data_IF_542174795948
#
_entry.id   IF_542174795948
#
_cell.length_a   1.000
_cell.length_b   1.000
_cell.length_c   1.000
_cell.angle_alpha   90.00
_cell.angle_beta   90.00
_cell.angle_gamma   90.00
#
_symmetry.space_group_name_H-M   'P 1'
#
loop_
_entity.id
_entity.type
_entity.pdbx_description
1 polymer ?
#
# COMPACT_ATOMS: atom_id res chain seq x y z
N UNK A 1 -10.84 -12.08 14.93
CA UNK A 1 -10.29 -10.78 14.23
C UNK A 1 -11.08 -9.80 15.74
N UNK A 2 -10.31 -9.35 16.15
CA UNK A 2 -11.05 -8.60 17.52
C UNK A 2 -10.62 -7.67 17.49
N UNK A 3 -9.59 -6.96 16.48
CA UNK A 3 -9.47 -5.78 15.82
C UNK A 3 -9.35 -4.99 14.62
N UNK A 4 -9.45 -4.16 13.89
CA UNK A 4 -8.53 -3.76 12.83
C UNK A 4 -8.98 -2.22 12.92
N UNK A 5 -7.32 -2.04 12.28
CA UNK A 5 -7.28 -0.17 12.04
C UNK A 5 -6.35 0.02 11.00
N UNK A 6 -6.61 1.24 10.11
CA UNK A 6 -6.25 1.71 9.05
C UNK A 6 -5.00 3.23 8.94
N UNK A 7 -4.31 2.89 8.38
CA UNK A 7 -3.65 4.09 8.61
C UNK A 7 -3.16 4.56 6.67
N UNK A 8 -3.92 6.07 6.51
CA UNK A 8 -4.11 6.60 5.20
C UNK A 8 -3.07 7.98 5.07
N UNK A 9 -1.84 7.36 4.48
CA UNK A 9 -0.99 8.86 4.42
C UNK A 9 -1.25 9.74 3.71
N UNK A 10 -0.86 11.38 4.08
CA UNK A 10 -1.39 12.91 3.58
C UNK A 10 -3.37 12.91 3.69
N UNK A 11 -3.49 13.67 2.92
CA UNK A 11 -5.03 14.46 2.91
C UNK A 11 -4.96 13.45 1.35
N UNK A 12 -6.79 13.54 1.36
CA UNK A 12 -6.67 12.47 0.28
C UNK A 12 -6.72 13.35 -1.37
N UNK A 13 -6.03 12.72 -2.24
CA UNK A 13 -5.92 13.68 -3.85
C UNK A 13 -7.22 13.00 -4.55
N UNK A 14 -8.36 14.23 -4.87
CA UNK A 14 -9.13 13.90 -5.99
C UNK A 14 -8.09 13.25 -7.27
N UNK A 15 -9.24 12.90 -8.38
CA UNK A 15 -8.88 12.38 -9.82
C UNK A 15 -8.42 13.71 -10.73
N UNK A 16 -8.76 14.85 -10.04
CA UNK A 16 -8.41 15.87 -11.10
C UNK A 16 -7.03 16.38 -10.51
N UNK A 17 -6.65 16.16 -9.41
CA UNK A 17 -4.98 16.09 -8.64
C UNK A 17 -4.15 15.13 -8.90
N UNK A 18 -4.47 14.47 -9.63
CA UNK A 18 -3.37 13.04 -9.19
C UNK A 18 -2.03 13.50 -9.94
N UNK A 19 -2.33 14.10 -11.26
CA UNK A 19 -0.85 14.42 -12.09
C UNK A 19 -0.37 15.52 -11.01
N UNK A 20 -0.99 16.29 -10.70
CA UNK A 20 -0.25 17.38 -9.55
C UNK A 20 0.83 16.65 -9.01
N UNK A 21 0.65 15.61 -8.35
CA UNK A 21 1.27 14.89 -7.39
C UNK A 21 2.33 13.87 -7.43
N UNK A 22 1.85 13.10 -8.74
CA UNK A 22 2.36 11.84 -9.39
C UNK A 22 3.49 12.75 -10.71
N UNK A 23 2.79 13.88 -11.37
CA UNK A 23 3.69 14.56 -12.03
C UNK A 23 3.05 14.06 -13.59
N UNK A 24 3.15 15.30 -14.90
CA UNK A 24 2.63 14.63 -16.16
C UNK A 24 3.38 13.65 -17.01
N UNK A 25 3.23 12.69 -17.15
CA UNK A 25 4.39 11.98 -18.38
C UNK A 25 4.34 12.58 -20.01
N UNK A 26 5.64 13.01 -20.20
CA UNK A 26 5.95 13.86 -21.02
C UNK A 26 5.67 15.17 -21.13
N UNK A 27 5.12 15.80 -20.02
CA UNK A 27 4.94 17.38 -19.79
C UNK A 27 3.20 17.57 -20.19
N UNK A 28 2.39 16.42 -20.23
CA UNK A 28 1.15 16.37 -21.14
C UNK A 28 0.42 15.69 -20.08
N UNK A 29 -0.94 16.40 -19.79
CA UNK A 29 -2.00 15.30 -19.45
C UNK A 29 -2.86 13.97 -20.15
N UNK A 30 -2.58 12.84 -19.29
CA UNK A 30 -2.73 11.83 -19.43
C UNK A 30 -4.43 11.65 -20.39
N UNK A 31 -4.65 11.10 -21.51
CA UNK A 31 -5.63 10.35 -22.07
C UNK A 31 -6.52 9.08 -21.49
N UNK A 32 -5.67 8.34 -20.81
CA UNK A 32 -5.86 7.05 -19.82
C UNK A 32 -6.64 6.97 -18.74
N UNK A 33 -5.91 8.57 -18.36
CA UNK A 33 -7.00 8.71 -17.33
C UNK A 33 -8.35 8.53 -16.84
N UNK A 34 -8.89 9.36 -17.79
CA UNK A 34 -10.40 9.60 -17.90
C UNK A 34 -11.24 8.19 -18.21
N UNK A 35 -10.19 7.72 -18.59
CA UNK A 35 -10.83 5.79 -19.70
C UNK A 35 -10.96 5.12 -18.11
N UNK A 36 -9.89 4.94 -17.30
CA UNK A 36 -9.73 4.57 -16.14
C UNK A 36 -10.65 5.01 -15.30
N UNK A 37 -10.41 6.11 -15.15
CA UNK A 37 -11.37 6.51 -14.00
C UNK A 37 -12.67 6.33 -13.50
N UNK A 38 -13.20 6.64 -15.41
CA UNK A 38 -14.36 6.54 -15.38
C UNK A 38 -14.83 4.83 -15.58
N UNK A 39 -14.57 3.93 -15.31
CA UNK A 39 -14.71 2.34 -15.33
C UNK A 39 -14.47 1.97 -13.74
N UNK A 40 -13.43 2.47 -13.15
CA UNK A 40 -13.17 1.82 -11.70
C UNK A 40 -14.13 2.65 -10.54
N UNK A 41 -14.79 4.01 -10.57
CA UNK A 41 -15.46 4.31 -9.68
C UNK A 41 -14.65 5.25 -8.51
N UNK A 42 -13.74 4.63 -8.33
CA UNK A 42 -12.45 5.22 -7.33
C UNK A 42 -12.63 7.19 -7.20
N UNK A 43 -12.44 7.39 -6.20
CA UNK A 43 -12.96 9.26 -5.98
C UNK A 43 -11.19 9.83 -5.65
N UNK A 44 -10.86 8.84 -4.49
CA UNK A 44 -9.90 9.69 -4.59
C UNK A 44 -8.67 8.57 -3.87
N UNK A 45 -7.38 9.60 -3.72
CA UNK A 45 -6.15 8.69 -2.93
C UNK A 45 -5.53 8.95 -2.24
N UNK A 46 -4.74 8.07 -1.39
CA UNK A 46 -3.49 9.02 -0.29
C UNK A 46 -2.30 8.74 -1.15
N UNK A 47 -1.57 9.57 -1.28
CA UNK A 47 0.29 9.41 -1.34
C UNK A 47 1.08 9.80 -0.17
N UNK A 48 1.73 9.17 0.20
CA UNK A 48 2.85 9.31 0.88
C UNK A 48 3.73 10.57 0.51
N UNK A 49 3.68 11.01 -0.34
CA UNK A 49 4.53 12.18 -1.10
C UNK A 49 3.84 13.79 -0.40
N UNK A 50 4.39 14.38 -0.40
CA UNK A 50 4.00 16.18 -0.07
C UNK A 50 4.10 17.21 -1.17
N UNK A 51 2.54 17.27 -0.87
CA UNK A 51 2.12 18.02 -2.51
C UNK A 51 2.75 18.86 -2.84
N UNK A 52 3.66 19.86 -2.21
CA UNK A 52 4.30 21.26 -2.49
C UNK A 52 5.53 21.02 -2.93
N UNK A 53 6.39 19.69 -2.17
CA UNK A 53 7.67 19.41 -2.33
C UNK A 53 8.35 18.33 -3.08
N UNK A 54 7.01 17.38 -3.08
CA UNK A 54 7.25 15.92 -3.81
C UNK A 54 8.45 14.72 -3.20
N UNK A 55 8.50 15.59 -1.75
CA UNK A 55 9.06 14.45 -0.88
C UNK A 55 8.39 13.64 -0.40
N UNK A 56 8.82 11.92 0.02
CA UNK A 56 8.14 11.06 0.89
C UNK A 56 8.19 11.39 2.21
N UNK A 57 6.68 11.17 3.11
CA UNK A 57 6.39 11.96 3.87
C UNK A 57 6.43 10.94 4.83
N UNK A 58 6.63 9.31 4.10
CA UNK A 58 6.52 8.05 5.01
C UNK A 58 7.17 6.71 4.24
N UNK A 59 7.84 6.25 5.09
CA UNK A 59 8.41 4.99 4.06
C UNK A 59 6.90 3.64 4.50
N UNK A 60 7.32 2.83 3.72
CA UNK A 60 6.10 1.35 3.92
C UNK A 60 6.43 1.32 5.13
N UNK A 61 7.23 0.83 5.89
CA UNK A 61 7.28 0.44 7.22
C UNK A 61 6.57 1.49 8.48
N UNK A 62 7.06 2.52 8.07
CA UNK A 62 6.18 3.68 8.79
C UNK A 62 4.71 3.50 8.69
N UNK A 63 4.46 3.28 7.29
CA UNK A 63 2.71 3.67 7.40
C UNK A 63 1.92 2.07 7.88
N UNK A 64 2.76 0.78 7.71
CA UNK A 64 2.54 -0.01 8.69
C UNK A 64 3.02 0.27 9.99
N UNK A 65 3.84 0.73 10.77
CA UNK A 65 3.92 0.91 12.07
C UNK A 65 2.39 1.79 12.33
N UNK A 66 1.85 2.73 11.60
CA UNK A 66 1.03 3.76 12.38
C UNK A 66 -0.27 2.98 12.10
N UNK A 67 -1.00 1.67 11.29
CA UNK A 67 -1.70 1.05 11.33
C UNK A 67 -1.64 0.57 12.30
N UNK A 68 -0.88 0.17 12.82
CA UNK A 68 -0.37 -1.50 14.25
C UNK A 68 -0.73 -0.61 15.26
N UNK A 69 0.20 0.63 15.47
CA UNK A 69 -0.28 1.60 16.35
C UNK A 69 -2.00 1.94 16.72
N UNK A 70 -2.43 1.80 15.08
CA UNK A 70 -4.36 2.20 15.83
C UNK A 70 -4.94 1.12 16.21
N UNK A 71 -4.19 0.00 16.46
CA UNK A 71 -4.93 -1.28 16.70
C UNK A 71 -4.97 -1.12 18.81
N UNK A 72 -4.04 -0.30 19.12
CA UNK A 72 -3.90 -0.31 20.50
C UNK A 72 -5.53 0.53 21.23
N UNK A 73 -6.00 0.01 22.59
CA UNK A 73 -7.02 0.12 23.08
C UNK A 73 -6.61 -0.71 24.77
N UNK A 74 -7.74 -0.55 25.46
CA UNK A 74 -7.48 -0.42 26.76
C UNK A 74 -7.22 -2.17 27.30
N UNK A 75 -7.57 -3.33 26.09
CA UNK A 75 -6.89 -4.82 25.98
C UNK A 75 -5.78 -4.78 25.33
N UNK A 76 -5.65 -4.61 24.52
CA UNK A 76 -4.12 -4.12 23.52
C UNK A 76 -2.60 -3.29 23.46
N UNK A 77 -2.22 -3.86 23.23
CA UNK A 77 -0.68 -2.78 22.93
C UNK A 77 0.16 -3.55 22.14
N UNK A 78 0.67 -2.49 21.16
CA UNK A 78 1.45 -3.31 20.46
C UNK A 78 2.49 -4.34 20.95
N UNK A 79 3.08 -3.94 22.01
CA UNK A 79 4.22 -4.26 23.37
C UNK A 79 3.74 -5.97 23.34
N UNK A 80 2.23 -6.45 22.85
CA UNK A 80 1.57 -7.65 23.53
C UNK A 80 1.87 -8.67 22.35
N UNK A 81 2.17 -8.28 21.38
CA UNK A 81 2.37 -8.95 20.04
C UNK A 81 3.27 -10.05 19.93
N UNK A 82 2.79 -11.32 19.60
CA UNK A 82 4.00 -12.05 20.19
C UNK A 82 4.52 -12.83 18.98
N UNK A 83 3.04 -12.74 17.69
CA UNK A 83 3.27 -12.89 16.43
C UNK A 83 3.11 -11.12 15.31
N UNK A 84 4.08 -11.06 14.55
CA UNK A 84 3.86 -10.38 13.57
C UNK A 84 4.01 -10.17 12.34
N UNK A 85 3.09 -10.61 11.59
CA UNK A 85 2.89 -10.63 10.04
C UNK A 85 2.35 -9.56 9.07
N UNK A 86 3.55 -9.23 7.90
CA UNK A 86 3.26 -8.23 7.30
C UNK A 86 3.64 -8.53 5.94
N UNK A 87 2.13 -7.91 5.25
CA UNK A 87 1.99 -8.70 3.51
C UNK A 87 2.31 -7.30 2.73
N UNK A 88 3.56 -6.89 1.85
CA UNK A 88 3.33 -6.42 1.17
C UNK A 88 4.16 -6.71 -0.48
N UNK A 89 3.98 -6.02 -1.40
CA UNK A 89 4.73 -6.30 -2.65
C UNK A 89 5.63 -5.41 -3.05
N UNK A 90 6.24 -4.81 -2.16
CA UNK A 90 6.93 -3.32 -2.76
C UNK A 90 7.28 -2.81 -0.83
N UNK A 91 8.10 -3.75 -0.48
CA UNK A 91 9.24 -3.21 0.96
C UNK A 91 9.66 -2.10 0.29
N UNK A 92 10.07 -1.01 1.44
CA UNK A 92 11.35 -0.49 1.02
C UNK A 92 12.67 -0.88 0.65
N UNK A 93 12.97 -2.35 0.86
CA UNK A 93 14.03 -2.63 1.03
C UNK A 93 14.28 -4.59 0.63
N UNK A 94 14.56 -4.72 0.64
CA UNK A 94 14.87 -6.33 0.45
C UNK A 94 15.73 -7.27 1.59
N UNK A 95 16.78 -5.99 2.25
CA UNK A 95 17.14 -6.54 3.77
C UNK A 95 17.49 -5.84 4.31
N UNK A 96 16.95 -5.13 5.79
CA UNK A 96 16.29 -6.20 6.57
C UNK A 96 15.01 -6.63 5.18
N UNK A 97 13.79 -7.43 5.76
CA UNK A 97 12.87 -7.68 5.26
C UNK A 97 11.67 -6.78 5.85
N UNK A 98 10.94 -6.55 5.19
CA UNK A 98 9.60 -5.53 5.65
C UNK A 98 8.82 -5.93 6.81
N UNK A 99 8.88 -6.97 7.40
CA UNK A 99 8.12 -7.13 9.04
C UNK A 99 9.53 -6.61 9.99
N UNK A 100 10.80 -6.64 9.74
CA UNK A 100 11.96 -6.85 10.42
C UNK A 100 12.23 -4.94 10.54
N UNK A 101 11.66 -4.41 9.16
CA UNK A 101 11.71 -2.72 9.61
C UNK A 101 10.67 -2.46 10.40
N UNK A 102 9.18 -2.31 10.15
CA UNK A 102 7.86 -3.02 10.84
C UNK A 102 8.24 -2.73 12.39
N UNK A 103 9.02 -4.06 12.80
CA UNK A 103 9.11 -4.46 14.19
C UNK A 103 10.12 -3.34 14.63
N UNK A 104 10.95 -2.74 13.91
CA UNK A 104 11.76 -1.76 14.55
C UNK A 104 11.32 -0.38 14.37
N UNK A 105 10.43 -0.21 13.55
CA UNK A 105 9.51 1.29 13.91
C UNK A 105 8.64 1.23 15.21
N UNK A 106 8.40 0.13 15.54
CA UNK A 106 7.49 0.22 16.66
C UNK A 106 8.12 0.15 17.52
N UNK A 107 9.50 -0.60 17.67
CA UNK A 107 10.04 -0.61 18.99
C UNK A 107 9.58 -1.28 20.32
N UNK A 108 9.28 -2.33 19.96
CA UNK A 108 8.00 -3.70 20.39
C UNK A 108 9.03 -4.73 20.32
N UNK A 109 8.96 -5.01 22.33
CA UNK A 109 9.79 -6.35 22.28
C UNK A 109 9.59 -7.47 21.31
N UNK A 110 10.69 -8.28 21.65
CA UNK A 110 11.09 -9.35 20.50
C UNK A 110 9.86 -10.70 20.39
N UNK A 111 9.18 -10.23 19.28
CA UNK A 111 8.47 -11.69 18.70
C UNK A 111 8.55 -12.23 17.65
N UNK A 112 8.17 -13.40 17.11
CA UNK A 112 8.08 -13.72 15.95
C UNK A 112 7.77 -12.56 14.64
N UNK A 113 8.12 -12.53 13.35
CA UNK A 113 8.31 -12.06 12.48
C UNK A 113 8.25 -12.39 11.15
N UNK A 114 7.67 -12.41 10.66
CA UNK A 114 6.78 -13.22 8.64
C UNK A 114 6.82 -11.90 7.85
N UNK A 115 7.29 -11.93 7.36
CA UNK A 115 6.94 -11.33 5.71
C UNK A 115 6.59 -11.85 4.99
N UNK A 116 5.05 -11.54 3.93
CA UNK A 116 4.69 -12.06 2.80
C UNK A 116 4.85 -11.34 1.58
N UNK A 117 4.86 -12.03 0.65
CA UNK A 117 4.97 -11.55 -1.11
C UNK A 117 3.64 -11.88 -1.55
N UNK A 118 3.46 -11.19 -2.57
CA UNK A 118 2.45 -12.11 -3.47
C UNK A 118 1.03 -11.16 -4.44
N UNK A 119 1.67 -9.78 -4.64
CA UNK A 119 0.82 -8.65 -5.19
C UNK A 119 -0.02 -8.53 -4.39
N UNK A 120 -1.70 -8.19 -4.68
CA UNK A 120 -2.69 -8.15 -4.42
C UNK A 120 -3.21 -9.19 -3.34
N UNK A 121 -2.28 -10.41 -3.16
CA UNK A 121 -3.08 -11.15 -2.04
C UNK A 121 -2.12 -11.10 -0.81
N UNK A 122 -0.89 -10.70 -0.61
CA UNK A 122 0.45 -9.98 0.31
C UNK A 122 -0.67 -9.85 1.51
N UNK A 123 -1.50 -9.14 1.79
CA UNK A 123 -1.87 -9.00 3.05
C UNK A 123 -2.74 -9.89 3.18
N UNK A 124 -3.27 -10.40 2.96
CA UNK A 124 -4.65 -11.82 2.70
C UNK A 124 -3.73 -13.03 3.49
N UNK A 125 -2.48 -13.24 2.84
CA UNK A 125 -1.62 -14.47 2.95
C UNK A 125 -0.87 -14.14 4.46
N UNK A 126 -1.00 -12.86 5.00
CA UNK A 126 -0.19 -12.30 6.24
C UNK A 126 -1.41 -12.68 6.87
N UNK A 127 -2.53 -12.06 7.02
CA UNK A 127 -4.02 -13.03 7.62
C UNK A 127 -3.84 -14.28 7.95
N UNK A 128 -3.80 -15.44 6.62
CA UNK A 128 -3.82 -16.46 6.97
C UNK A 128 -3.12 -17.20 7.66
N UNK A 129 -1.69 -16.41 7.78
CA UNK A 129 -0.41 -17.01 8.86
C UNK A 129 -0.73 -16.91 10.00
N UNK A 130 -0.88 -15.72 10.66
CA UNK A 130 -1.38 -15.26 11.52
C UNK A 130 -2.65 -15.82 12.46
N UNK A 131 -3.98 -16.09 11.33
CA UNK A 131 -4.86 -16.86 11.88
C UNK A 131 -4.17 -18.69 12.55
N UNK A 132 -3.34 -19.06 11.35
CA UNK A 132 -2.77 -20.36 11.42
C UNK A 132 -1.96 -20.48 12.93
N UNK A 133 -1.26 -19.47 12.97
CA UNK A 133 -0.41 -19.35 14.35
C UNK A 133 -1.49 -19.56 15.77
N UNK A 134 -2.16 -18.47 15.67
CA UNK A 134 -3.20 -18.63 16.99
C UNK A 134 -4.04 -19.88 17.19
N UNK A 135 -4.51 -20.36 15.76
CA UNK A 135 -4.81 -21.59 15.80
C UNK A 135 -4.28 -23.03 16.05
N UNK A 136 -3.28 -22.98 15.85
CA UNK A 136 -2.02 -24.47 16.36
C UNK A 136 -1.51 -24.21 17.81
N UNK A 137 -1.82 -23.35 18.54
CA UNK A 137 -1.49 -22.65 20.09
C UNK A 137 -0.21 -22.50 19.81
N UNK A 138 0.76 -22.11 18.94
CA UNK A 138 1.62 -21.14 18.60
C UNK A 138 2.16 -20.06 19.57
N UNK A 139 1.03 -19.42 19.01
CA UNK A 139 1.43 -17.87 19.58
C UNK A 139 0.02 -17.83 20.19
N UNK A 140 -0.76 -16.71 21.43
CA UNK A 140 -1.67 -16.51 21.52
C UNK A 140 -2.80 -15.52 21.14
N UNK A 141 -1.12 -14.75 20.28
CA UNK A 141 -1.99 -13.52 19.40
C UNK A 141 -1.14 -13.25 18.46
N UNK A 142 -1.43 -12.84 17.42
CA UNK A 142 -1.10 -12.22 16.16
C UNK A 142 -1.24 -10.49 15.49
N UNK A 143 -0.88 -10.05 14.89
CA UNK A 143 -1.12 -8.93 13.99
C UNK A 143 -0.64 -9.24 12.74
N UNK A 144 -1.62 -8.98 12.14
CA UNK A 144 -1.35 -9.07 10.00
C UNK A 144 -1.69 -7.76 9.69
N UNK A 145 -1.02 -7.71 8.92
CA UNK A 145 -0.94 -6.49 8.07
C UNK A 145 -0.95 -6.36 6.78
N UNK A 146 -1.46 -5.85 5.93
CA UNK A 146 -1.43 -5.42 4.25
C UNK A 146 -1.24 -4.15 4.34
N UNK A 147 -0.08 -3.85 3.23
CA UNK A 147 0.59 -2.51 3.18
C UNK A 147 0.78 -2.21 1.27
N UNK A 148 1.09 -0.82 0.78
CA UNK A 148 1.92 -0.59 0.03
C UNK A 148 2.10 0.69 -0.10
N UNK A 149 3.24 1.21 -0.48
CA UNK A 149 3.66 2.28 -0.95
C UNK A 149 3.93 2.58 -2.37
N UNK A 150 3.04 2.79 -3.00
CA UNK A 150 2.69 2.60 -4.52
C UNK A 150 3.22 3.92 -5.00
N UNK A 151 2.88 4.68 -4.54
CA UNK A 151 2.89 5.97 -5.19
C UNK A 151 4.45 6.54 -5.81
N UNK A 152 5.78 5.70 -5.69
CA UNK A 152 7.04 5.90 -5.54
C UNK A 152 7.47 5.05 -7.03
N UNK A 153 6.32 4.03 -7.38
CA UNK A 153 6.38 3.23 -8.67
C UNK A 153 5.74 3.96 -9.79
N UNK A 154 4.32 5.35 -9.30
CA UNK A 154 3.66 5.77 -10.02
C UNK A 154 4.11 7.36 -10.59
N UNK A 155 5.14 7.38 -10.25
CA UNK A 155 5.63 9.08 -10.58
C UNK A 155 6.09 8.67 -12.27
N UNK A 156 5.86 9.82 -12.41
CA UNK A 156 5.54 9.85 -14.08
C UNK A 156 6.91 9.67 -14.89
N UNK A 157 8.00 10.15 -14.00
CA UNK A 157 9.70 9.64 -14.40
C UNK A 157 9.87 7.66 -14.89
N UNK A 158 8.89 7.35 -14.14
CA UNK A 158 9.13 6.18 -14.59
C UNK A 158 8.01 5.60 -15.36
N UNK A 159 7.54 6.20 -16.53
CA UNK A 159 6.49 5.74 -17.95
C UNK A 159 6.60 6.83 -18.78
N UNK A 160 6.76 5.58 -19.87
CA UNK A 160 6.75 6.39 -21.36
C UNK A 160 5.27 7.22 -21.85
N UNK A 161 5.76 8.17 -22.53
CA UNK A 161 4.80 8.86 -23.66
C UNK A 161 3.57 8.03 -24.15
N UNK A 162 2.26 8.34 -23.20
CA UNK A 162 1.20 7.55 -24.49
C UNK A 162 0.99 7.72 -26.05
N UNK A 163 0.89 6.50 -26.41
CA UNK A 163 0.77 6.91 -27.78
C UNK A 163 -0.95 6.56 -28.43
N UNK A 164 -0.94 6.94 -29.32
CA UNK A 164 -2.52 7.81 -29.90
C UNK A 164 -3.15 6.10 -29.83
N UNK A 165 -1.96 4.65 -30.41
CA UNK A 165 -2.56 3.31 -30.51
C UNK A 165 -3.15 2.66 -29.18
N UNK A 166 -2.15 2.80 -28.10
CA UNK A 166 -2.23 2.60 -26.85
C UNK A 166 -3.76 3.25 -26.21
N UNK A 167 -3.79 4.04 -26.29
CA UNK A 167 -5.44 4.55 -25.96
C UNK A 167 -6.72 4.43 -26.89
N UNK A 168 -6.51 4.02 -28.13
CA UNK A 168 -7.50 3.73 -28.87
C UNK A 168 -7.93 2.13 -28.27
N UNK A 169 -6.76 0.94 -27.96
CA UNK A 169 -6.58 -0.28 -27.48
C UNK A 169 -7.30 -0.48 -26.04
N UNK A 170 -7.34 0.56 -25.50
CA UNK A 170 -7.57 0.85 -23.74
C UNK A 170 -9.09 0.94 -23.91
N UNK A 171 -9.67 1.48 -24.95
CA UNK A 171 -11.28 1.89 -25.47
C UNK A 171 -12.06 1.05 -26.22
N UNK A 172 -10.98 0.08 -26.66
CA UNK A 172 -11.48 -1.10 -26.96
C UNK A 172 -11.72 -2.54 -26.34
N UNK A 173 -10.52 -2.44 -25.04
CA UNK A 173 -10.36 -3.61 -24.24
C UNK A 173 -9.85 -2.99 -23.11
N UNK A 174 -11.36 -3.02 -22.44
CA UNK A 174 -11.14 -1.79 -20.44
C UNK A 174 -10.16 -2.68 -19.72
N UNK A 175 -9.94 -3.75 -19.86
CA UNK A 175 -9.13 -4.75 -19.09
C UNK A 175 -7.96 -4.65 -19.02
N UNK A 176 -7.20 -4.35 -20.29
CA UNK A 176 -5.88 -3.48 -20.18
C UNK A 176 -5.59 -2.38 -19.32
N UNK A 177 -6.50 -1.94 -18.66
CA UNK A 177 -6.67 -1.14 -17.59
C UNK A 177 -5.59 -1.20 -16.16
N UNK A 178 -5.55 -3.03 -15.98
CA UNK A 178 -5.00 -3.46 -15.18
C UNK A 178 -3.10 -3.80 -15.38
N UNK A 179 -3.20 -3.11 -16.85
CA UNK A 179 -1.26 -3.20 -17.10
C UNK A 179 -0.75 -2.22 -16.31
N UNK A 180 0.47 -2.61 -16.16
CA UNK A 180 1.45 -1.55 -15.61
C UNK A 180 1.25 -0.23 -15.73
N UNK A 181 0.92 0.31 -17.22
CA UNK A 181 0.92 1.51 -17.67
C UNK A 181 -0.19 2.54 -16.91
N UNK A 182 -1.59 1.48 -16.93
CA UNK A 182 -2.90 1.81 -16.47
C UNK A 182 -2.91 2.05 -14.58
N UNK A 183 -2.49 1.37 -13.87
CA UNK A 183 -2.17 0.92 -12.47
C UNK A 183 -2.38 2.15 -11.90
N UNK A 184 -1.45 3.18 -12.34
CA UNK A 184 -0.93 4.64 -11.66
C UNK A 184 -2.71 5.63 -11.40
N UNK A 185 -3.50 5.03 -12.43
CA UNK A 185 -4.92 5.82 -12.08
C UNK A 185 -5.78 4.86 -11.04
N UNK A 186 -5.36 3.69 -10.43
CA UNK A 186 -6.04 2.87 -9.51
C UNK A 186 -5.37 3.12 -8.21
N UNK A 187 -4.04 2.59 -8.14
CA UNK A 187 -3.38 2.48 -7.08
C UNK A 187 -3.10 3.64 -5.72
N UNK A 188 -3.52 3.57 -4.42
CA UNK A 188 -3.21 4.46 -3.67
C UNK A 188 -2.14 3.65 -2.65
N UNK A 189 -1.28 4.83 -1.48
CA UNK A 189 -0.56 4.06 -0.45
C UNK A 189 -1.50 4.28 0.66
N UNK A 190 -1.12 3.10 1.79
CA UNK A 190 -1.72 2.95 2.92
C UNK A 190 -1.55 1.44 3.73
N UNK A 191 -1.70 1.50 4.23
CA UNK A 191 -1.50 0.19 5.61
C UNK A 191 -3.32 -0.54 6.56
N UNK A 192 -3.41 -1.89 6.47
CA UNK A 192 -4.67 -2.12 7.39
C UNK A 192 -3.55 -2.93 8.12
N UNK A 193 -3.87 -2.89 9.75
CA UNK A 193 -3.76 -3.99 10.54
C UNK A 193 -4.95 -4.91 11.19
N UNK A 194 -4.74 -6.08 11.48
CA UNK A 194 -6.43 -6.91 12.28
C UNK A 194 -5.19 -7.43 13.50
#
# INVERSE_FOLDING_TARGET
INGSSVFLPNAPVGNDDIENVLGMVGGKPSRARRIVLRNNGIQARHYAIHRSTGEITHTNAQLTAEAIRGLANDHFSPNDIECLVTGTSRPDQLMPNHGVMVHGELGIPACEVVSTAGICVSGITALKYAWMSVLSGQTKNAVATGSELASLGLHARNFEAESVHRIAELEANPEIAFEKDFLRWMLSDGAGAF
#
